data_IF_173452914882
#
_entry.id   IF_173452914882
#
_cell.length_a   1.000
_cell.length_b   1.000
_cell.length_c   1.000
_cell.angle_alpha   90.00
_cell.angle_beta   90.00
_cell.angle_gamma   90.00
#
_symmetry.space_group_name_H-M   'P 1'
#
loop_
_entity.id
_entity.type
_entity.pdbx_description
1 polymer ?
#
# COMPACT_ATOMS: atom_id res chain seq x y z
N UNK A 1 2.84 -8.94 -12.45
CA UNK A 1 1.57 -8.39 -12.19
C UNK A 1 0.32 -9.18 -12.04
N UNK A 2 -0.48 -9.06 -11.08
CA UNK A 2 -1.81 -9.44 -11.10
C UNK A 2 -2.52 -8.26 -10.65
N UNK A 3 -3.53 -8.32 -11.19
CA UNK A 3 -4.95 -8.04 -10.60
C UNK A 3 -5.81 -8.32 -9.02
N UNK A 4 -5.83 -7.57 -8.30
CA UNK A 4 -6.20 -7.97 -6.90
C UNK A 4 -7.43 -6.51 -6.93
N UNK A 5 -8.82 -7.26 -6.50
CA UNK A 5 -9.27 -5.95 -5.99
C UNK A 5 -10.28 -6.13 -4.56
N UNK A 6 -10.23 -5.09 -4.03
CA UNK A 6 -10.19 -5.71 -2.46
C UNK A 6 -10.95 -4.42 -2.31
N UNK A 7 -12.30 -4.52 -0.64
CA UNK A 7 -13.03 -3.65 -0.09
C UNK A 7 -12.36 -2.81 0.83
N UNK A 8 -12.18 -1.45 0.88
CA UNK A 8 -11.41 -0.85 1.94
C UNK A 8 -12.42 -0.03 2.28
N UNK A 9 -12.37 0.50 4.01
CA UNK A 9 -12.67 1.62 3.99
C UNK A 9 -12.21 2.93 3.54
N UNK A 10 -13.72 3.91 3.48
CA UNK A 10 -13.37 5.11 2.92
C UNK A 10 -12.14 6.32 3.14
N UNK A 11 -11.62 6.37 4.44
CA UNK A 11 -11.09 7.25 5.19
C UNK A 11 -9.72 6.26 4.85
N UNK A 12 -8.90 4.91 4.08
CA UNK A 12 -7.81 4.79 4.10
C UNK A 12 -7.59 4.92 2.52
N UNK A 13 -8.82 5.40 1.31
CA UNK A 13 -8.73 5.87 0.27
C UNK A 13 -8.29 7.33 0.55
N UNK A 14 -8.76 7.74 1.04
CA UNK A 14 -8.81 9.15 1.25
C UNK A 14 -7.19 9.38 1.79
N UNK A 15 -6.54 8.50 2.98
CA UNK A 15 -5.26 9.25 2.85
C UNK A 15 -4.04 8.47 2.14
N UNK A 16 -4.72 7.18 1.29
CA UNK A 16 -3.70 7.15 0.30
C UNK A 16 -3.90 8.00 -0.48
N UNK A 17 -5.20 8.86 -1.27
CA UNK A 17 -4.88 9.86 -1.73
C UNK A 17 -4.53 11.30 -1.54
N UNK A 18 -4.22 11.41 -0.38
CA UNK A 18 -3.19 12.55 0.10
C UNK A 18 -1.72 12.57 -0.15
N UNK A 19 -1.74 11.00 0.30
CA UNK A 19 -0.08 10.71 0.33
C UNK A 19 0.36 10.63 -1.51
N UNK A 20 -0.74 10.38 -2.77
CA UNK A 20 -0.53 10.68 -4.01
C UNK A 20 -0.18 12.27 -4.25
N UNK A 21 -1.30 12.92 -3.95
CA UNK A 21 -1.50 14.56 -4.24
C UNK A 21 0.00 15.24 -3.58
N UNK A 22 0.31 14.86 -3.09
CA UNK A 22 1.49 15.01 -1.79
C UNK A 22 3.15 14.90 -2.90
N UNK A 23 2.70 14.22 -4.06
CA UNK A 23 4.07 13.48 -4.44
C UNK A 23 4.40 12.84 -4.40
N UNK A 24 4.20 12.17 -3.39
CA UNK A 24 5.51 10.87 -2.74
C UNK A 24 5.34 9.74 -3.48
N UNK A 25 4.44 9.19 -3.85
CA UNK A 25 4.13 8.19 -4.84
C UNK A 25 3.24 8.17 -6.34
N UNK A 26 3.57 7.28 -6.84
CA UNK A 26 2.95 7.40 -8.34
C UNK A 26 1.31 7.54 -8.73
N UNK A 27 0.86 6.30 -7.38
CA UNK A 27 -0.05 6.04 -7.51
C UNK A 27 -0.63 5.01 -6.49
N UNK A 28 -1.90 5.05 -6.35
CA UNK A 28 -2.53 4.49 -5.04
C UNK A 28 -1.81 2.79 -5.18
N UNK A 29 -2.04 2.30 -6.28
CA UNK A 29 -1.42 0.87 -6.43
C UNK A 29 -0.01 0.37 -5.89
N UNK A 30 1.07 1.65 -6.07
CA UNK A 30 2.40 1.40 -5.72
C UNK A 30 2.64 1.65 -4.15
N UNK A 31 1.81 2.33 -3.49
CA UNK A 31 1.57 2.76 -2.22
C UNK A 31 1.36 1.51 -1.29
N UNK A 32 -0.06 0.69 -2.04
CA UNK A 32 -0.17 -0.84 -1.35
C UNK A 32 0.87 -1.80 -1.57
N UNK A 33 1.22 -1.60 -2.86
CA UNK A 33 2.27 -3.18 -2.95
C UNK A 33 4.01 -2.49 -1.77
N UNK A 34 4.27 -0.93 -1.69
CA UNK A 34 4.77 -1.02 -0.93
C UNK A 34 4.91 -1.69 0.54
N UNK A 35 3.67 -0.89 0.59
CA UNK A 35 2.83 -1.48 2.70
C UNK A 35 2.95 -2.78 2.64
N UNK A 36 2.36 -3.48 1.53
CA UNK A 36 2.71 -4.79 1.31
C UNK A 36 3.72 -5.80 1.73
N UNK A 37 4.61 -5.09 0.85
CA UNK A 37 6.01 -5.51 0.43
C UNK A 37 7.14 -5.29 2.03
N UNK A 38 6.51 -4.11 2.99
CA UNK A 38 7.26 -4.03 4.02
C UNK A 38 6.83 -4.89 5.20
N UNK A 39 5.49 -4.61 4.93
CA UNK A 39 4.11 -6.14 5.99
C UNK A 39 5.05 -7.32 6.14
N UNK A 40 5.29 -7.94 4.57
CA UNK A 40 6.12 -9.39 4.11
C UNK A 40 7.36 -9.33 4.85
N UNK A 41 7.88 -8.34 4.86
CA UNK A 41 9.59 -8.25 5.18
C UNK A 41 9.66 -8.21 6.85
N UNK A 42 8.83 -7.12 7.23
CA UNK A 42 8.65 -7.53 8.62
C UNK A 42 8.04 -8.90 9.03
N UNK A 43 7.13 -9.14 9.09
CA UNK A 43 6.40 -10.73 9.29
C UNK A 43 7.04 -11.92 8.85
N UNK A 44 7.48 -12.02 7.93
CA UNK A 44 8.17 -13.24 7.30
C UNK A 44 9.61 -13.51 7.36
N UNK A 45 10.58 -12.15 7.18
CA UNK A 45 12.05 -12.45 7.78
C UNK A 45 12.60 -11.84 8.72
N UNK A 46 12.08 -11.53 9.65
CA UNK A 46 12.12 -11.12 10.99
C UNK A 46 12.25 -12.37 11.87
N UNK A 47 11.76 -13.11 11.04
CA UNK A 47 11.25 -14.33 12.28
C UNK A 47 12.75 -15.14 12.65
N UNK A 48 13.49 -14.90 12.56
CA UNK A 48 14.98 -15.34 12.98
C UNK A 48 15.71 -15.47 14.44
#
# INVERSE_FOLDING_TARGET
MRLLTVHVPDGFLEGLDELVRQKRYANRSEIIRIAIRDLLRDELWDQR
#
